data_IF_487594610577
#
_entry.id   IF_487594610577
#
_cell.length_a   1.000
_cell.length_b   1.000
_cell.length_c   1.000
_cell.angle_alpha   90.00
_cell.angle_beta   90.00
_cell.angle_gamma   90.00
#
_symmetry.space_group_name_H-M   'P 1'
#
loop_
_entity.id
_entity.type
_entity.pdbx_description
1 polymer ?
#
# COMPACT_ATOMS: atom_id res chain seq x y z
N UNK A 1 -4.99 15.43 25.86
CA UNK A 1 -4.80 14.85 26.96
C UNK A 1 -3.27 14.07 26.62
N UNK A 2 -2.06 14.22 26.56
CA UNK A 2 -0.97 13.43 25.41
C UNK A 2 -0.96 12.68 26.92
N UNK A 3 -1.33 11.10 26.79
CA UNK A 3 -0.47 9.81 27.47
C UNK A 3 1.19 9.53 27.65
N UNK A 4 1.53 10.00 27.96
CA UNK A 4 3.12 9.88 28.26
C UNK A 4 3.71 8.69 28.47
N UNK A 5 2.83 7.41 27.82
CA UNK A 5 2.85 6.07 28.02
C UNK A 5 4.66 5.70 27.92
N UNK A 6 5.25 5.18 28.74
CA UNK A 6 6.23 4.88 28.72
C UNK A 6 7.23 3.31 27.99
N UNK A 7 7.05 3.53 26.74
CA UNK A 7 7.39 2.46 26.19
C UNK A 7 8.39 1.32 26.60
N UNK A 8 8.01 0.27 26.76
CA UNK A 8 8.68 -1.24 27.91
C UNK A 8 9.92 -1.21 27.20
N UNK A 9 11.08 -1.74 27.60
CA UNK A 9 12.23 -1.90 27.36
C UNK A 9 12.23 -2.86 26.17
N UNK A 10 11.22 -3.85 25.97
CA UNK A 10 10.67 -5.18 25.16
C UNK A 10 10.16 -4.16 23.72
N UNK A 11 9.53 -2.93 23.99
CA UNK A 11 8.90 -2.32 22.60
C UNK A 11 9.92 -1.35 22.11
N UNK A 12 10.89 -0.97 22.76
CA UNK A 12 11.65 -0.36 22.12
C UNK A 12 13.03 -1.06 21.44
N UNK A 13 12.96 -2.55 22.19
CA UNK A 13 14.17 -3.36 21.18
C UNK A 13 13.93 -3.62 20.24
N UNK A 14 12.30 -3.98 20.36
CA UNK A 14 11.56 -4.44 18.81
C UNK A 14 11.37 -3.37 17.89
N UNK A 15 10.64 -2.03 18.67
CA UNK A 15 10.91 -0.95 17.24
C UNK A 15 12.61 -0.80 16.86
N UNK A 16 13.85 -0.84 17.66
CA UNK A 16 15.03 -0.75 17.08
C UNK A 16 15.40 -1.96 16.34
N UNK A 17 15.02 -2.95 16.33
CA UNK A 17 15.31 -4.21 15.48
C UNK A 17 14.66 -4.13 13.95
N UNK A 18 12.92 -3.42 14.17
CA UNK A 18 12.55 -3.02 13.04
C UNK A 18 13.19 -1.93 12.15
N UNK A 19 13.18 -0.97 12.78
CA UNK A 19 14.36 0.48 12.07
C UNK A 19 15.32 -0.36 11.63
N UNK A 20 15.77 -1.43 12.24
CA UNK A 20 17.84 -2.17 12.17
C UNK A 20 17.11 -2.50 10.85
N UNK A 21 16.19 -3.18 10.29
CA UNK A 21 15.55 -4.32 8.99
C UNK A 21 15.29 -3.34 8.08
N UNK A 22 14.27 -2.18 8.38
CA UNK A 22 14.57 -1.32 7.38
C UNK A 22 15.97 -0.24 6.83
N UNK A 23 16.82 -0.57 7.57
CA UNK A 23 17.86 0.62 7.60
C UNK A 23 19.00 -0.36 6.67
N UNK A 24 18.86 -1.95 6.90
CA UNK A 24 20.10 -2.79 6.32
C UNK A 24 19.14 -3.68 5.48
N UNK A 25 19.31 -4.25 4.47
CA UNK A 25 18.77 -5.38 4.10
C UNK A 25 20.03 -6.25 3.12
N UNK A 26 19.97 -7.20 3.58
CA UNK A 26 20.13 -8.27 3.28
C UNK A 26 19.99 -9.22 1.69
N UNK A 27 20.70 -8.96 0.59
CA UNK A 27 19.95 -9.57 -0.87
C UNK A 27 20.95 -10.62 -0.90
N UNK A 28 20.49 -12.07 -1.34
CA UNK A 28 21.16 -12.71 -2.01
C UNK A 28 20.76 -12.58 -3.57
N UNK A 29 22.07 -12.48 -4.00
CA UNK A 29 21.96 -12.25 -5.49
C UNK A 29 23.23 -12.99 -6.38
N UNK A 30 22.49 -14.54 -6.51
CA UNK A 30 23.29 -15.13 -6.95
C UNK A 30 24.00 -16.17 -6.22
N UNK A 31 25.51 -16.27 -6.35
CA UNK A 31 26.62 -16.72 -5.38
C UNK A 31 27.22 -15.24 -4.69
N UNK A 32 26.50 -14.36 -4.44
CA UNK A 32 27.02 -13.28 -3.53
C UNK A 32 25.72 -12.43 -3.03
N UNK A 33 26.15 -11.80 -1.51
CA UNK A 33 25.36 -11.21 -0.79
C UNK A 33 25.43 -9.76 -1.03
N UNK A 34 24.10 -9.19 -1.45
CA UNK A 34 24.37 -7.77 -1.67
C UNK A 34 23.76 -7.07 -0.24
N UNK A 35 24.36 -5.93 -0.02
CA UNK A 35 23.65 -5.24 1.29
C UNK A 35 23.49 -3.70 0.50
N UNK A 36 22.26 -3.57 1.12
CA UNK A 36 21.52 -2.34 0.72
C UNK A 36 21.42 -1.75 2.27
N UNK A 37 22.01 -0.22 1.90
CA UNK A 37 21.99 0.49 3.03
C UNK A 37 20.83 1.60 3.23
N UNK A 38 20.31 2.09 4.14
CA UNK A 38 19.70 3.42 3.84
C UNK A 38 20.24 4.54 3.57
N UNK A 39 20.30 5.42 2.71
CA UNK A 39 21.13 6.45 2.24
C UNK A 39 21.56 7.53 2.73
N UNK A 40 21.06 7.88 4.09
CA UNK A 40 21.05 7.98 5.48
C UNK A 40 22.68 7.90 5.78
N UNK A 41 22.96 6.79 5.75
CA UNK A 41 24.55 6.55 6.34
C UNK A 41 25.50 6.81 5.11
N UNK A 42 25.17 7.05 3.76
CA UNK A 42 26.21 7.27 2.97
C UNK A 42 26.59 8.72 3.19
N UNK A 43 27.07 9.63 3.77
CA UNK A 43 27.71 10.38 4.59
C UNK A 43 28.72 9.54 4.87
N UNK A 44 28.45 8.83 6.51
CA UNK A 44 29.77 7.95 6.93
C UNK A 44 29.92 6.69 6.40
N UNK A 45 29.85 6.33 5.57
CA UNK A 45 29.97 5.68 4.61
C UNK A 45 31.31 5.87 3.68
N UNK A 46 30.80 7.33 3.15
CA UNK A 46 32.09 8.05 2.48
C UNK A 46 33.25 8.41 3.48
N UNK A 47 32.71 9.30 4.69
CA UNK A 47 33.92 9.56 5.62
C UNK A 47 34.60 8.03 6.05
N UNK A 48 34.06 6.88 6.40
CA UNK A 48 35.26 5.82 6.64
C UNK A 48 35.67 5.34 5.58
N UNK A 49 35.53 5.46 4.07
CA UNK A 49 36.44 5.00 3.25
C UNK A 49 37.50 6.64 2.79
N UNK A 50 37.47 7.91 3.08
CA UNK A 50 38.39 8.75 3.94
C UNK A 50 39.44 8.01 5.07
N UNK A 51 38.71 7.95 6.00
CA UNK A 51 39.70 7.42 6.97
C UNK A 51 40.53 6.10 6.39
N UNK A 52 39.70 5.27 6.08
CA UNK A 52 40.85 4.10 5.37
C UNK A 52 41.82 4.52 4.77
N UNK A 53 41.57 5.59 3.58
CA UNK A 53 42.51 6.07 2.90
C UNK A 53 43.55 6.04 3.27
N UNK A 54 43.33 7.49 4.49
CA UNK A 54 44.51 7.82 4.96
C UNK A 54 45.21 7.29 6.16
N UNK A 55 44.28 6.21 7.09
CA UNK A 55 45.25 4.74 7.56
C UNK A 55 45.81 3.85 6.46
N UNK A 56 45.73 3.76 5.47
CA UNK A 56 46.15 2.98 4.80
C UNK A 56 47.87 3.67 3.85
N UNK A 57 47.50 4.85 3.85
CA UNK A 57 48.64 6.16 3.67
C UNK A 57 49.50 6.21 4.65
N UNK A 58 49.38 6.52 6.29
CA UNK A 58 49.85 6.59 7.22
C UNK A 58 50.87 5.07 7.54
N UNK A 59 49.93 4.25 7.16
CA UNK A 59 50.75 2.70 7.56
C UNK A 59 51.76 2.32 7.07
N UNK A 60 52.19 2.93 5.51
CA UNK A 60 53.18 3.06 4.59
C UNK A 60 54.65 3.85 5.42
N UNK A 61 54.63 4.23 5.88
CA UNK A 61 55.78 5.13 7.35
C UNK A 61 55.30 3.82 8.68
N UNK A 62 54.91 3.30 8.40
CA UNK A 62 54.89 2.47 9.93
C UNK A 62 55.73 1.10 9.16
N UNK A 63 57.23 0.69 10.32
CA UNK A 63 57.95 -0.31 9.79
C UNK A 63 57.45 -1.56 10.58
N UNK A 64 56.47 -2.41 9.69
CA UNK A 64 55.86 -3.41 10.26
C UNK A 64 57.07 -4.47 10.89
N UNK A 65 56.89 -4.93 12.40
CA UNK A 65 57.64 -6.80 12.27
C UNK A 65 57.94 -7.37 11.55
N UNK A 66 57.28 -7.63 10.63
CA UNK A 66 57.00 -8.75 9.37
C UNK A 66 56.59 -8.31 8.15
N UNK A 67 57.03 -8.53 7.12
CA UNK A 67 56.26 -8.33 6.01
C UNK A 67 55.03 -8.71 5.66
N UNK A 68 55.20 -10.73 6.06
CA UNK A 68 53.73 -11.09 6.30
C UNK A 68 52.17 -9.83 6.78
N UNK A 69 52.88 -9.49 8.11
CA UNK A 69 51.64 -8.57 8.81
C UNK A 69 51.25 -7.44 7.82
N UNK A 70 52.24 -6.88 6.99
CA UNK A 70 52.50 -5.96 6.44
C UNK A 70 51.55 -6.12 4.92
N UNK A 71 51.28 -7.18 4.52
CA UNK A 71 50.68 -7.33 3.54
C UNK A 71 49.40 -8.11 3.89
N UNK A 72 48.56 -8.53 5.22
CA UNK A 72 47.88 -9.12 5.66
C UNK A 72 46.82 -7.80 5.93
N UNK A 73 47.10 -6.77 6.69
CA UNK A 73 46.91 -5.08 6.71
C UNK A 73 46.54 -4.66 5.41
N UNK A 74 47.26 -5.03 4.43
CA UNK A 74 47.18 -4.12 3.08
C UNK A 74 46.07 -4.90 2.42
N UNK A 75 45.87 -6.04 2.32
CA UNK A 75 44.64 -7.03 2.17
C UNK A 75 43.74 -6.85 2.51
N UNK A 76 43.50 -6.75 4.08
CA UNK A 76 42.17 -6.16 5.23
C UNK A 76 41.78 -4.69 4.44
N UNK A 77 42.57 -3.64 4.62
CA UNK A 77 42.33 -2.32 4.46
C UNK A 77 41.15 -2.42 2.49
N UNK A 78 41.71 -3.42 1.83
CA UNK A 78 41.66 -3.25 0.33
C UNK A 78 40.27 -3.85 0.54
N UNK A 79 40.33 -4.87 1.02
CA UNK A 79 39.19 -6.32 1.17
C UNK A 79 38.13 -5.23 1.80
N UNK A 80 38.34 -4.85 2.97
CA UNK A 80 37.14 -3.50 3.45
C UNK A 80 37.08 -2.28 2.32
N UNK A 81 37.67 -1.93 1.80
CA UNK A 81 37.35 -0.67 0.46
C UNK A 81 36.24 -1.13 -0.50
N UNK A 82 37.09 -2.56 -1.29
CA UNK A 82 36.06 -3.07 -2.28
C UNK A 82 34.68 -3.31 -0.95
N UNK A 83 34.34 -4.05 0.02
CA UNK A 83 33.36 -4.20 0.40
C UNK A 83 32.55 -2.82 0.28
N UNK A 84 32.79 -1.80 0.82
CA UNK A 84 32.38 -0.33 1.28
C UNK A 84 31.98 0.02 -0.32
N UNK A 85 32.67 0.01 -1.45
CA UNK A 85 32.01 0.00 -2.46
C UNK A 85 31.20 -0.79 -3.30
N UNK A 86 30.65 -1.99 -2.93
CA UNK A 86 29.79 -2.52 -3.43
C UNK A 86 28.62 -2.44 -2.52
N UNK A 87 28.44 -1.87 -1.58
CA UNK A 87 27.35 -1.08 -0.87
C UNK A 87 26.40 -0.57 -1.70
N UNK A 88 25.07 -0.91 -1.53
CA UNK A 88 24.07 -0.36 -2.19
C UNK A 88 23.69 0.42 -1.60
N UNK A 89 23.08 1.89 -1.59
CA UNK A 89 21.55 2.82 -0.88
C UNK A 89 20.83 2.62 -1.53
N UNK A 90 19.90 2.44 -0.40
CA UNK A 90 18.37 2.70 -0.65
C UNK A 90 17.54 4.14 -0.58
N UNK A 91 16.60 4.71 -0.69
CA UNK A 91 16.20 6.07 -0.34
C UNK A 91 14.82 5.69 -0.37
N UNK A 92 13.56 6.28 0.27
CA UNK A 92 12.21 5.85 0.27
C UNK A 92 11.68 7.17 -0.36
N UNK A 93 10.58 7.00 -0.79
CA UNK A 93 9.64 8.11 -1.24
C UNK A 93 8.29 7.61 -0.93
N UNK A 94 7.69 8.46 -0.50
CA UNK A 94 6.23 8.66 0.67
C UNK A 94 5.07 9.10 -0.51
N UNK A 95 4.01 8.25 -1.53
CA UNK A 95 3.03 8.87 -1.67
C UNK A 95 1.99 8.58 -0.88
N UNK A 96 1.07 9.96 -0.95
CA UNK A 96 -0.10 10.19 0.42
C UNK A 96 -1.22 10.39 -0.84
N UNK A 97 -2.15 9.40 -0.53
CA UNK A 97 -3.35 9.53 -0.92
C UNK A 97 -4.54 10.21 -0.88
N UNK A 98 -5.01 11.17 -1.57
CA UNK A 98 -6.54 11.74 -0.84
C UNK A 98 -6.94 11.15 0.47
N UNK A 99 -6.39 11.70 1.55
CA UNK A 99 -7.39 11.31 2.97
C UNK A 99 -8.55 12.12 3.04
N UNK A 100 -9.28 11.88 4.09
CA UNK A 100 -10.59 12.28 4.66
C UNK A 100 -10.27 13.07 5.46
N UNK A 101 -11.03 14.63 4.86
CA UNK A 101 -11.08 15.94 5.88
C UNK A 101 -11.93 15.79 7.05
N UNK A 102 -12.92 14.57 7.05
CA UNK A 102 -13.80 14.45 7.96
C UNK A 102 -13.25 13.05 8.84
N UNK A 103 -13.87 12.92 10.29
CA UNK A 103 -13.86 11.90 10.78
C UNK A 103 -14.52 10.48 9.94
N UNK A 104 -13.82 9.56 10.32
CA UNK A 104 -13.99 8.07 9.80
C UNK A 104 -15.01 7.57 11.05
N UNK A 105 -16.66 7.22 11.28
CA UNK A 105 -17.23 6.39 11.77
C UNK A 105 -18.15 5.69 11.07
N UNK A 106 -17.08 4.45 11.54
CA UNK A 106 -17.54 2.96 10.61
C UNK A 106 -19.19 2.41 10.97
N UNK A 107 -19.36 3.17 12.85
CA UNK A 107 -21.34 2.48 12.29
C UNK A 107 -21.93 3.21 11.54
N UNK A 108 -21.44 4.40 10.92
CA UNK A 108 -22.64 4.76 10.01
C UNK A 108 -22.43 4.26 8.43
N UNK A 109 -21.62 3.04 8.40
CA UNK A 109 -21.72 2.82 7.01
C UNK A 109 -22.48 1.10 7.70
N UNK A 110 -23.69 0.62 6.97
CA UNK A 110 -24.23 -0.05 7.45
C UNK A 110 -23.59 -1.58 7.10
N UNK A 111 -23.70 -1.48 5.82
CA UNK A 111 -23.65 -2.73 4.71
C UNK A 111 -23.06 -2.56 3.30
N UNK A 112 -23.24 -3.55 2.41
CA UNK A 112 -23.18 -3.19 0.81
C UNK A 112 -24.28 -3.89 0.31
N UNK A 113 -24.59 -3.12 -0.52
CA UNK A 113 -25.83 -3.94 -1.73
C UNK A 113 -25.75 -4.22 -3.00
N UNK A 114 -26.07 -5.51 -3.57
CA UNK A 114 -26.03 -6.01 -4.92
C UNK A 114 -27.16 -5.95 -5.53
N UNK A 115 -27.42 -5.66 -7.08
CA UNK A 115 -28.17 -5.75 -7.47
C UNK A 115 -27.56 -5.54 -9.21
N UNK A 116 -28.93 -5.47 -10.50
CA UNK A 116 -29.04 -5.34 -11.50
C UNK A 116 -29.71 -4.24 -11.87
N UNK A 117 -29.46 -2.88 -12.49
CA UNK A 117 -30.18 -2.22 -12.67
C UNK A 117 -31.09 -2.98 -14.03
N UNK A 118 -32.16 -2.79 -14.27
CA UNK A 118 -32.71 -3.09 -15.37
C UNK A 118 -33.12 -1.79 -16.87
N UNK A 119 -32.24 -1.92 -17.23
CA UNK A 119 -32.21 -1.23 -18.96
C UNK A 119 -33.62 -1.41 -19.54
N UNK A 120 -34.36 -0.36 -19.93
CA UNK A 120 -35.37 -0.47 -20.82
C UNK A 120 -35.26 -0.86 -22.29
N UNK A 121 -33.77 -0.80 -22.70
CA UNK A 121 -33.87 -1.42 -24.22
C UNK A 121 -32.27 -2.30 -24.24
N UNK A 122 -31.93 -2.81 -23.11
CA UNK A 122 -31.06 -3.49 -23.34
C UNK A 122 -30.95 -4.70 -22.35
N UNK A 123 -31.18 -6.26 -22.58
CA UNK A 123 -30.93 -7.55 -21.72
C UNK A 123 -30.08 -7.85 -20.80
N UNK A 124 -29.06 -6.84 -21.15
CA UNK A 124 -27.71 -7.06 -20.52
C UNK A 124 -28.00 -6.02 -18.97
N UNK A 125 -28.76 -6.54 -17.99
CA UNK A 125 -28.48 -6.18 -16.66
C UNK A 125 -27.29 -5.62 -16.32
N UNK A 126 -26.92 -4.12 -15.82
CA UNK A 126 -25.63 -3.49 -15.42
C UNK A 126 -25.92 -3.93 -13.95
N UNK A 127 -24.42 -4.63 -13.62
CA UNK A 127 -24.46 -4.92 -12.28
C UNK A 127 -24.23 -3.21 -11.37
N UNK A 128 -24.89 -3.16 -9.96
CA UNK A 128 -25.33 -2.46 -9.08
C UNK A 128 -24.74 -3.01 -7.82
N UNK A 129 -23.70 -2.06 -7.49
CA UNK A 129 -22.58 -2.19 -6.18
C UNK A 129 -22.68 -0.91 -5.32
N UNK A 130 -23.12 -1.68 -3.84
CA UNK A 130 -23.36 0.36 -3.39
C UNK A 130 -23.18 -0.35 -1.75
N UNK A 131 -22.80 1.06 -0.94
CA UNK A 131 -22.92 0.64 0.80
C UNK A 131 -24.57 1.58 1.03
N UNK A 132 -24.35 1.21 1.97
CA UNK A 132 -25.84 1.23 2.82
C UNK A 132 -25.42 2.47 3.84
N UNK A 133 -25.75 3.38 4.22
CA UNK A 133 -25.43 4.33 5.18
C UNK A 133 -26.56 4.73 6.40
N UNK A 134 -26.02 4.88 7.07
CA UNK A 134 -27.20 5.55 8.35
C UNK A 134 -27.50 7.18 8.12
N UNK A 135 -26.75 7.50 7.51
CA UNK A 135 -26.70 9.04 7.83
C UNK A 135 -26.23 9.56 6.51
N UNK A 136 -26.78 10.35 5.85
CA UNK A 136 -27.31 11.11 4.62
C UNK A 136 -25.91 12.33 3.81
N UNK A 137 -25.47 12.66 5.78
CA UNK A 137 -24.60 13.83 5.06
C UNK A 137 -22.77 13.44 5.26
N UNK A 138 -23.09 12.06 6.48
CA UNK A 138 -22.00 11.08 6.39
C UNK A 138 -21.58 10.61 5.02
N UNK A 139 -22.51 9.74 4.32
CA UNK A 139 -22.85 9.50 2.72
C UNK A 139 -21.93 10.47 1.54
N UNK A 140 -22.71 11.91 2.34
CA UNK A 140 -22.04 13.10 1.38
C UNK A 140 -20.36 13.27 1.50
N UNK A 141 -20.14 13.13 2.61
CA UNK A 141 -18.41 13.03 2.69
C UNK A 141 -18.11 12.16 2.06
N UNK A 142 -18.24 10.87 2.64
CA UNK A 142 -17.93 9.95 1.91
C UNK A 142 -17.81 9.89 0.39
N UNK A 143 -18.57 10.29 -0.12
CA UNK A 143 -18.87 10.40 -1.87
C UNK A 143 -17.76 11.51 -2.23
N UNK A 144 -17.68 12.60 -1.47
CA UNK A 144 -16.95 13.72 -1.69
C UNK A 144 -15.15 12.99 -1.80
N UNK A 145 -14.42 12.39 -0.94
CA UNK A 145 -13.65 11.38 -1.15
C UNK A 145 -13.20 10.47 -2.46
N UNK A 146 -14.56 9.75 -2.41
CA UNK A 146 -14.51 8.83 -3.60
C UNK A 146 -14.80 9.63 -5.06
N UNK A 147 -14.88 10.74 -5.03
CA UNK A 147 -14.65 12.07 -5.90
C UNK A 147 -13.26 12.10 -6.10
N UNK A 148 -12.74 12.50 -4.74
CA UNK A 148 -11.37 12.94 -4.70
C UNK A 148 -10.06 11.65 -5.37
N UNK A 149 -10.45 10.85 -5.30
CA UNK A 149 -10.11 9.28 -5.67
C UNK A 149 -9.95 9.35 -7.00
N UNK A 150 -10.91 9.66 -7.39
CA UNK A 150 -11.60 9.28 -8.85
C UNK A 150 -10.86 10.80 -9.61
N UNK A 151 -10.64 11.71 -9.02
CA UNK A 151 -10.35 13.51 -9.32
C UNK A 151 -11.10 13.84 -10.50
N UNK A 152 -12.10 13.68 -9.31
CA UNK A 152 -13.50 14.53 -9.89
C UNK A 152 -14.28 13.88 -11.06
N UNK A 153 -14.24 12.47 -11.36
CA UNK A 153 -14.75 12.16 -12.37
C UNK A 153 -15.48 10.83 -11.77
N UNK A 154 -17.22 10.99 -12.08
CA UNK A 154 -17.89 9.89 -12.06
C UNK A 154 -17.67 8.92 -12.67
N UNK A 155 -17.47 8.50 -13.98
CA UNK A 155 -16.66 7.43 -14.68
C UNK A 155 -15.51 7.22 -14.49
N UNK A 156 -14.82 6.36 -13.66
CA UNK A 156 -13.53 6.08 -13.75
C UNK A 156 -12.82 4.84 -14.40
N UNK A 157 -12.63 5.38 -15.38
CA UNK A 157 -11.84 4.65 -16.78
C UNK A 157 -10.82 4.43 -16.71
N UNK A 158 -10.02 5.51 -15.43
CA UNK A 158 -8.35 5.22 -15.20
C UNK A 158 -8.44 4.08 -13.98
N UNK A 159 -9.31 3.78 -13.85
CA UNK A 159 -9.25 2.67 -12.69
C UNK A 159 -8.26 3.20 -11.06
N UNK A 160 -8.92 4.46 -10.90
CA UNK A 160 -8.15 5.34 -9.71
C UNK A 160 -8.94 4.76 -8.21
N UNK A 161 -10.17 3.53 -8.45
CA UNK A 161 -10.71 3.11 -7.11
C UNK A 161 -10.68 1.73 -7.62
N UNK A 162 -10.63 1.17 -6.92
CA UNK A 162 -10.64 -0.45 -6.64
C UNK A 162 -11.95 -0.95 -5.33
N UNK A 163 -12.91 -1.60 -6.04
CA UNK A 163 -13.63 -2.77 -4.69
C UNK A 163 -13.50 -4.01 -5.02
N UNK A 164 -13.31 -4.23 -3.42
CA UNK A 164 -12.94 -5.72 -3.65
C UNK A 164 -14.11 -6.84 -2.55
N UNK A 165 -14.70 -8.09 -3.10
CA UNK A 165 -15.44 -8.62 -2.03
C UNK A 165 -14.98 -10.32 -1.81
N UNK A 166 -14.43 -10.16 -0.47
CA UNK A 166 -13.70 -11.15 -0.26
C UNK A 166 -14.47 -11.98 0.60
N UNK A 167 -14.97 -13.25 -0.33
CA UNK A 167 -15.55 -14.55 0.73
C UNK A 167 -15.09 -15.50 1.65
N UNK A 168 -15.50 -15.05 3.13
CA UNK A 168 -14.06 -15.27 3.88
C UNK A 168 -14.54 -16.84 4.31
N UNK A 169 -16.13 -16.97 3.98
CA UNK A 169 -16.55 -18.28 4.99
C UNK A 169 -17.76 -18.21 4.15
N UNK A 170 -18.79 -19.49 3.93
CA UNK A 170 -20.46 -19.74 3.46
C UNK A 170 -20.65 -18.67 3.68
N UNK A 171 -20.95 -18.14 5.01
CA UNK A 171 -21.78 -17.14 5.22
C UNK A 171 -21.53 -15.74 5.85
N UNK A 172 -20.44 -15.63 5.21
CA UNK A 172 -19.44 -14.33 5.33
C UNK A 172 -18.42 -13.94 4.17
N UNK A 173 -18.77 -12.16 3.97
CA UNK A 173 -17.55 -11.34 3.23
C UNK A 173 -17.17 -10.42 3.77
N UNK A 174 -15.96 -9.79 3.11
CA UNK A 174 -16.02 -8.51 3.93
C UNK A 174 -15.78 -7.47 2.41
N UNK A 175 -16.30 -6.64 2.20
CA UNK A 175 -16.41 -5.56 1.43
C UNK A 175 -15.06 -4.65 1.46
N UNK A 176 -14.21 -4.49 0.37
CA UNK A 176 -13.17 -3.67 0.06
C UNK A 176 -13.28 -2.36 -0.33
N UNK A 177 -13.11 -0.90 -0.40
CA UNK A 177 -12.74 0.04 -1.23
C UNK A 177 -11.83 0.77 -0.91
N UNK A 178 -11.01 0.99 -1.99
CA UNK A 178 -9.57 1.82 -1.68
C UNK A 178 -9.05 2.11 -3.14
N UNK A 179 -8.11 3.17 -3.17
CA UNK A 179 -7.58 3.86 -4.03
C UNK A 179 -7.09 2.68 -4.72
N UNK A 180 -6.83 2.81 -6.05
CA UNK A 180 -5.85 1.76 -6.64
C UNK A 180 -4.03 2.56 -7.16
N UNK A 181 -3.54 1.51 -5.82
CA UNK A 181 -2.30 1.83 -5.74
C UNK A 181 -1.30 1.64 -6.84
N UNK A 182 -1.88 1.11 -8.15
CA UNK A 182 -1.13 1.71 -9.32
C UNK A 182 -1.49 2.70 -10.02
N UNK A 183 -2.04 3.51 -10.00
CA UNK A 183 -2.77 4.60 -10.65
C UNK A 183 -1.77 5.33 -11.10
N UNK A 184 -1.99 6.46 -12.39
CA UNK A 184 -1.19 6.98 -12.98
C UNK A 184 -0.25 8.17 -11.94
N UNK A 185 -0.77 8.73 -11.64
CA UNK A 185 -0.71 9.84 -10.88
C UNK A 185 0.99 9.27 -9.53
N UNK A 186 -0.08 8.35 -9.37
CA UNK A 186 1.54 7.79 -7.95
C UNK A 186 2.20 7.30 -9.02
N UNK A 187 2.25 6.20 -10.01
CA UNK A 187 3.50 6.31 -10.85
C UNK A 187 3.93 7.04 -11.37
N UNK A 188 3.85 8.26 -11.77
CA UNK A 188 4.28 9.47 -12.10
C UNK A 188 5.26 10.20 -11.35
N UNK A 189 4.63 10.42 -10.23
CA UNK A 189 5.37 10.55 -8.72
C UNK A 189 7.07 9.71 -8.52
N UNK A 190 6.62 8.20 -8.49
CA UNK A 190 7.68 7.73 -8.18
C UNK A 190 8.59 7.75 -9.42
N UNK A 191 8.33 7.88 -10.57
CA UNK A 191 9.15 8.01 -11.73
C UNK A 191 10.10 9.66 -11.41
N UNK A 192 9.32 10.13 -11.00
CA UNK A 192 9.70 11.80 -11.13
C UNK A 192 11.01 11.60 -10.34
N UNK A 193 10.67 11.20 -8.76
CA UNK A 193 11.83 10.77 -7.98
C UNK A 193 12.86 10.01 -8.39
N UNK A 194 12.63 8.53 -8.92
CA UNK A 194 14.03 8.24 -9.64
C UNK A 194 14.56 8.77 -10.49
N UNK A 195 13.77 9.84 -11.77
CA UNK A 195 14.83 10.61 -12.67
C UNK A 195 15.27 11.71 -11.95
N UNK A 196 15.38 12.61 -10.96
CA UNK A 196 15.64 13.66 -10.06
C UNK A 196 17.64 12.47 -9.21
N UNK A 197 16.76 11.10 -8.41
CA UNK A 197 17.55 10.60 -7.75
C UNK A 197 18.83 10.20 -9.40
N UNK A 198 18.50 9.89 -9.93
CA UNK A 198 19.53 8.97 -11.56
C UNK A 198 20.44 10.16 -12.05
N UNK A 199 20.38 11.36 -11.22
CA UNK A 199 21.12 12.46 -11.50
C UNK A 199 22.05 12.38 -10.44
N UNK A 200 22.37 11.78 -9.16
CA UNK A 200 23.08 12.25 -7.97
C UNK A 200 23.64 10.04 -7.86
N UNK A 201 23.07 9.11 -8.57
CA UNK A 201 23.17 7.83 -8.20
C UNK A 201 22.78 7.10 -9.33
N UNK A 202 23.00 6.07 -9.89
CA UNK A 202 22.83 5.17 -11.05
C UNK A 202 22.57 4.08 -10.01
N UNK A 203 22.85 4.13 -8.88
CA UNK A 203 23.64 2.33 -8.37
C UNK A 203 22.08 2.36 -7.11
N UNK A 204 21.32 3.14 -6.76
CA UNK A 204 20.30 3.45 -5.51
C UNK A 204 19.28 2.79 -6.13
N UNK A 205 18.85 1.84 -4.74
CA UNK A 205 17.47 1.53 -5.07
C UNK A 205 16.41 2.47 -4.70
N UNK A 206 15.20 2.17 -5.19
CA UNK A 206 14.55 2.70 -4.74
C UNK A 206 13.54 2.15 -4.06
N UNK A 207 12.41 2.74 -2.85
CA UNK A 207 11.86 2.02 -2.47
C UNK A 207 10.71 3.05 -2.03
N UNK A 208 9.20 2.65 -2.72
CA UNK A 208 8.21 3.39 -2.75
C UNK A 208 7.20 2.85 -1.81
N UNK A 209 6.93 3.82 -1.09
CA UNK A 209 6.41 3.93 0.31
C UNK A 209 4.59 4.50 -0.25
N UNK A 210 3.33 3.88 0.17
CA UNK A 210 2.10 4.68 -0.05
C UNK A 210 1.42 4.67 1.25
N UNK A 211 0.66 6.26 1.79
CA UNK A 211 -0.12 6.15 2.78
C UNK A 211 -1.48 6.09 1.95
N UNK A 212 -2.58 5.28 2.30
CA UNK A 212 -3.89 5.18 1.53
C UNK A 212 -5.00 5.11 2.81
N UNK A 213 -6.40 5.56 3.07
CA UNK A 213 -7.08 5.09 3.68
C UNK A 213 -8.08 3.80 2.86
N UNK A 214 -8.13 2.76 3.20
CA UNK A 214 -8.93 1.08 2.96
C UNK A 214 -10.35 1.46 3.58
N UNK A 215 -11.37 1.41 3.04
CA UNK A 215 -12.65 1.44 3.83
C UNK A 215 -12.83 -0.67 3.75
N UNK A 216 -13.33 -0.84 4.72
CA UNK A 216 -13.73 -2.33 4.88
C UNK A 216 -14.59 -2.84 6.01
N UNK A 217 -15.47 -3.45 5.53
CA UNK A 217 -16.70 -3.92 6.38
C UNK A 217 -16.73 -5.80 6.14
N UNK A 218 -17.03 -5.94 7.24
CA UNK A 218 -17.55 -7.48 7.24
C UNK A 218 -19.48 -7.72 7.14
N UNK A 219 -19.78 -8.48 6.26
CA UNK A 219 -21.41 -8.73 6.13
C UNK A 219 -21.34 -9.64 5.74
N UNK A 220 -23.21 -10.32 6.49
CA UNK A 220 -23.20 -11.21 6.46
C UNK A 220 -24.11 -11.40 5.31
N UNK A 221 -23.82 -13.04 5.00
CA UNK A 221 -24.75 -13.24 3.30
C UNK A 221 -26.09 -14.34 4.14
N UNK A 222 -27.03 -13.51 4.09
CA UNK A 222 -28.28 -13.99 5.12
C UNK A 222 -29.39 -14.88 3.91
N UNK A 223 -29.80 -15.42 4.25
CA UNK A 223 -31.22 -16.09 3.31
C UNK A 223 -31.62 -15.36 2.38
N UNK A 224 -32.06 -13.76 3.04
CA UNK A 224 -32.12 -12.89 2.08
C UNK A 224 -31.29 -12.07 0.73
N UNK A 225 -29.73 -12.12 1.35
CA UNK A 225 -29.12 -11.69 0.58
C UNK A 225 -29.20 -11.84 -1.19
N UNK A 226 -28.80 -10.76 -1.66
CA UNK A 226 -28.60 -10.71 -3.58
C UNK A 226 -27.35 -11.17 -3.64
N UNK A 227 -26.44 -10.81 -2.58
CA UNK A 227 -24.86 -11.68 -3.08
C UNK A 227 -24.50 -12.63 -3.45
N UNK A 228 -25.21 -14.68 -3.34
CA UNK A 228 -24.81 -15.13 -4.24
C UNK A 228 -25.25 -15.04 -6.00
N UNK A 229 -26.94 -14.45 -6.03
CA UNK A 229 -27.15 -14.73 -7.39
C UNK A 229 -26.27 -13.45 -8.18
N UNK A 230 -26.36 -12.03 -7.18
CA UNK A 230 -25.29 -10.94 -7.92
C UNK A 230 -23.57 -11.72 -8.12
N UNK A 231 -23.37 -12.71 -7.42
CA UNK A 231 -21.83 -13.09 -7.38
C UNK A 231 -21.80 -14.19 -8.66
N UNK A 232 -22.94 -15.20 -8.76
CA UNK A 232 -23.33 -16.02 -9.84
C UNK A 232 -23.29 -15.29 -11.15
N UNK A 233 -24.06 -14.61 -11.49
CA UNK A 233 -23.91 -13.53 -12.73
C UNK A 233 -22.93 -12.72 -13.10
N UNK A 234 -22.22 -12.42 -12.08
CA UNK A 234 -21.55 -11.38 -12.48
C UNK A 234 -19.90 -11.75 -13.13
N UNK A 235 -19.41 -11.01 -14.11
CA UNK A 235 -18.13 -11.21 -14.75
C UNK A 235 -17.26 -10.34 -14.88
N UNK A 236 -16.15 -10.72 -14.32
CA UNK A 236 -15.03 -10.22 -13.92
C UNK A 236 -14.66 -9.21 -15.58
N UNK A 237 -14.22 -7.87 -14.94
CA UNK A 237 -14.02 -6.59 -16.18
C UNK A 237 -15.42 -5.93 -16.73
N UNK A 238 -16.30 -6.08 -16.08
CA UNK A 238 -17.67 -5.84 -16.99
C UNK A 238 -17.49 -4.84 -15.93
N UNK A 239 -18.05 -3.22 -16.24
CA UNK A 239 -18.05 -1.86 -15.47
C UNK A 239 -19.68 -2.36 -14.70
N UNK A 240 -19.58 -1.57 -13.34
CA UNK A 240 -21.00 -1.78 -12.45
C UNK A 240 -21.36 -0.43 -12.02
N UNK A 241 -22.47 0.12 -11.51
CA UNK A 241 -22.74 1.34 -10.99
C UNK A 241 -22.27 1.24 -9.20
N UNK A 242 -21.71 2.06 -9.10
CA UNK A 242 -21.28 2.19 -7.33
C UNK A 242 -22.44 3.14 -7.00
N UNK A 243 -23.00 2.97 -6.05
CA UNK A 243 -24.22 3.75 -5.28
C UNK A 243 -23.61 3.65 -4.11
N UNK A 244 -23.94 5.10 -3.00
CA UNK A 244 -24.43 5.46 -2.10
C UNK A 244 -25.83 5.85 -1.75
N UNK A 245 -26.56 4.94 -0.69
CA UNK A 245 -27.40 5.01 -0.44
C UNK A 245 -27.41 5.00 0.90
N UNK A 246 -29.11 5.67 1.74
CA UNK A 246 -29.44 5.66 2.96
C UNK A 246 -30.29 4.46 3.14
N UNK A 247 -30.60 3.98 4.53
CA UNK A 247 -31.52 3.19 4.95
C UNK A 247 -33.26 3.62 5.16
N UNK A 248 -34.15 3.64 4.48
CA UNK A 248 -35.12 4.34 4.79
C UNK A 248 -35.84 3.86 6.35
N UNK A 249 -36.96 4.44 7.08
CA UNK A 249 -37.50 3.85 8.02
C UNK A 249 -38.58 2.80 7.71
N UNK A 250 -38.55 2.64 6.22
CA UNK A 250 -39.30 1.51 5.66
C UNK A 250 -38.37 0.14 5.96
N UNK A 251 -37.23 0.69 6.24
CA UNK A 251 -36.02 -0.81 6.43
C UNK A 251 -35.08 -0.95 4.84
N UNK A 252 -36.03 -0.20 3.32
CA UNK A 252 -35.49 0.14 1.90
C UNK A 252 -34.19 0.90 1.94
N UNK A 253 -33.29 0.95 1.13
CA UNK A 253 -32.17 2.23 0.39
C UNK A 253 -32.83 2.69 -0.33
N UNK A 254 -32.83 4.23 0.11
CA UNK A 254 -33.07 5.01 -0.60
C UNK A 254 -32.26 6.11 -0.90
N UNK A 255 -32.30 6.61 -2.26
CA UNK A 255 -31.22 7.50 -3.22
C UNK A 255 -31.08 8.45 -2.10
N UNK A 256 -29.72 9.58 -2.13
CA UNK A 256 -29.17 10.30 -1.41
C UNK A 256 -29.61 11.64 -2.38
N UNK A 257 -30.56 12.37 -1.86
CA UNK A 257 -30.36 14.19 -2.54
C UNK A 257 -28.45 14.40 -3.04
N UNK A 258 -28.55 15.06 -4.38
CA UNK A 258 -27.61 15.31 -4.84
C UNK A 258 -26.07 14.55 -5.12
N UNK A 259 -26.62 13.20 -4.84
CA UNK A 259 -25.47 12.63 -5.19
C UNK A 259 -25.46 11.42 -6.00
N UNK A 260 -24.38 12.06 -7.51
CA UNK A 260 -24.90 11.19 -8.27
C UNK A 260 -23.87 9.61 -8.06
N UNK A 261 -23.92 8.50 -9.22
CA UNK A 261 -23.82 6.99 -9.65
C UNK A 261 -22.31 7.42 -9.78
N UNK A 262 -21.33 6.31 -9.44
CA UNK A 262 -20.29 6.62 -9.68
C UNK A 262 -20.38 5.25 -11.09
N UNK A 263 -19.43 5.17 -12.10
CA UNK A 263 -19.15 3.99 -12.85
C UNK A 263 -17.97 3.55 -12.85
N UNK A 264 -17.62 2.28 -12.52
CA UNK A 264 -16.39 2.12 -11.61
C UNK A 264 -15.90 0.58 -12.46
N UNK A 265 -15.00 0.03 -12.88
CA UNK A 265 -14.58 -0.91 -14.15
C UNK A 265 -13.80 -1.92 -13.16
N UNK A 266 -13.67 -1.59 -11.98
CA UNK A 266 -12.87 -3.29 -11.18
C UNK A 266 -13.50 -3.11 -9.97
N UNK A 267 -14.48 -4.42 -9.87
CA UNK A 267 -14.75 -5.03 -8.49
C UNK A 267 -14.01 -6.60 -8.50
N UNK A 268 -13.26 -6.99 -7.70
CA UNK A 268 -12.53 -8.08 -7.59
C UNK A 268 -13.52 -9.24 -6.76
N UNK A 269 -14.10 -10.39 -7.10
CA UNK A 269 -14.63 -11.10 -6.27
C UNK A 269 -14.00 -12.26 -6.37
N UNK A 270 -13.53 -12.97 -4.85
CA UNK A 270 -13.11 -14.19 -5.20
C UNK A 270 -13.11 -14.53 -3.54
N UNK A 271 -12.93 -16.03 -3.43
CA UNK A 271 -12.81 -16.60 -1.93
C UNK A 271 -11.57 -15.88 -1.23
N UNK A 272 -11.31 -16.40 0.35
CA UNK A 272 -10.43 -16.63 0.96
C UNK A 272 -9.14 -16.89 0.29
N UNK A 273 -9.44 -18.76 0.13
CA UNK A 273 -8.52 -19.58 -0.09
C UNK A 273 -7.46 -19.23 -1.55
N UNK A 274 -8.45 -18.30 -2.69
CA UNK A 274 -7.68 -17.89 -3.72
C UNK A 274 -7.09 -16.79 -3.73
N UNK A 275 -6.83 -16.12 -2.66
CA UNK A 275 -5.63 -15.06 -2.42
C UNK A 275 -4.30 -15.18 -2.64
N UNK A 276 -3.44 -14.39 -2.90
CA UNK A 276 -1.99 -14.53 -3.12
C UNK A 276 -1.53 -13.45 -2.34
N UNK A 277 -0.35 -13.07 -2.14
CA UNK A 277 0.55 -12.43 -1.56
C UNK A 277 0.41 -11.14 -2.29
N UNK A 278 0.23 -10.99 -3.71
CA UNK A 278 -0.03 -10.14 -4.87
C UNK A 278 -0.92 -9.23 -4.54
N UNK A 279 -2.24 -10.09 -3.73
CA UNK A 279 -3.54 -9.40 -3.44
C UNK A 279 -3.36 -8.49 -2.14
N UNK A 280 -3.73 -7.41 -2.24
CA UNK A 280 -3.60 -6.48 -1.00
C UNK A 280 -4.66 -7.13 0.13
N UNK A 281 -5.46 -7.80 -0.53
CA UNK A 281 -6.74 -8.34 0.40
C UNK A 281 -6.33 -9.40 1.44
N UNK A 282 -5.16 -9.77 0.27
CA UNK A 282 -4.31 -10.86 1.73
C UNK A 282 -3.80 -10.66 3.20
N UNK A 283 -3.36 -9.44 2.83
CA UNK A 283 -2.67 -8.65 4.14
C UNK A 283 -3.48 -8.00 4.93
N UNK A 284 -4.80 -7.25 3.74
CA UNK A 284 -5.68 -6.60 4.99
C UNK A 284 -6.92 -8.08 5.70
N UNK A 285 -6.75 -8.78 5.15
CA UNK A 285 -7.37 -9.95 6.25
C UNK A 285 -6.95 -10.46 7.05
N UNK A 286 -5.74 -10.14 7.09
CA UNK A 286 -4.81 -10.51 8.31
C UNK A 286 -4.62 -9.75 9.37
N UNK A 287 -4.83 -8.37 9.33
CA UNK A 287 -5.26 -7.26 10.15
C UNK A 287 -6.33 -7.31 10.56
N UNK A 288 -7.00 -7.59 10.03
CA UNK A 288 -8.78 -7.07 10.37
C UNK A 288 -9.62 -8.76 11.57
N UNK A 289 -8.48 -9.66 11.19
CA UNK A 289 -9.22 -10.91 11.80
C UNK A 289 -9.75 -11.90 11.72
#
# INVERSE_FOLDING_TARGET
>A
MGTNERKTVKQRLILWSNRLRFDVRAQKKGWFVQIILHDRFKPFIRAVKIVLTLIGLISAFISFQSVFISFLFGLGIYLLSIFLEKLIFSYNSLYVHSLPDFEIQPEKWLGAFFGYAEDPKNPSHIPMVGWIMSDPEYAKRVHSLLLQWSYGKLKDEENNIRASVIVDDKDEYIFFCYPNMERKTATRFYKAVEKERKETSLTDVHHKQMAMLIFGRRCQITANSYFPTFRNRYKDGVPYIFRLVVLGGDGQPHDIAGLDDFILFNLKIKNRGKLDRKDIEYDLLRILG
#
